data_IF_302771437201
#
_entry.id   IF_302771437201
#
_cell.length_a   1.000
_cell.length_b   1.000
_cell.length_c   1.000
_cell.angle_alpha   90.00
_cell.angle_beta   90.00
_cell.angle_gamma   90.00
#
_symmetry.space_group_name_H-M   'P 1'
#
loop_
_entity.id
_entity.type
_entity.pdbx_description
1 polymer ?
#
# COMPACT_ATOMS: atom_id res chain seq x y z
N UNK A 1 -20.53 -59.48 6.63
CA UNK A 1 -20.24 -61.15 6.01
C UNK A 1 -21.52 -60.91 4.73
N UNK A 2 -21.39 -61.61 3.52
CA UNK A 2 -21.92 -61.29 2.38
C UNK A 2 -22.96 -61.63 1.83
N UNK A 3 -22.48 -61.57 0.35
CA UNK A 3 -22.79 -62.59 -0.87
C UNK A 3 -23.43 -61.75 -2.35
N UNK A 4 -22.25 -61.39 -2.68
CA UNK A 4 -22.20 -61.56 -3.97
C UNK A 4 -22.87 -62.05 -5.45
N UNK A 5 -22.26 -61.82 -6.35
CA UNK A 5 -23.16 -61.49 -7.49
C UNK A 5 -23.19 -62.66 -8.72
N UNK A 6 -23.65 -61.70 -10.16
CA UNK A 6 -23.13 -62.26 -11.06
C UNK A 6 -23.58 -61.08 -12.10
N UNK A 7 -22.66 -61.18 -12.94
CA UNK A 7 -22.25 -61.77 -13.99
C UNK A 7 -22.77 -61.26 -15.90
N UNK A 8 -22.17 -61.22 -17.11
CA UNK A 8 -22.80 -60.85 -18.00
C UNK A 8 -22.71 -62.12 -19.20
N UNK A 9 -23.44 -62.01 -20.07
CA UNK A 9 -22.22 -61.62 -21.69
C UNK A 9 -23.20 -61.42 -23.04
N UNK A 10 -22.21 -61.26 -23.30
CA UNK A 10 -22.05 -61.37 -25.62
C UNK A 10 -23.38 -60.14 -26.43
N UNK A 11 -23.13 -59.69 -27.09
CA UNK A 11 -22.52 -60.08 -28.35
C UNK A 11 -22.99 -59.41 -29.71
N UNK A 12 -21.37 -59.37 -30.16
CA UNK A 12 -21.23 -58.66 -31.61
C UNK A 12 -22.64 -58.22 -32.54
N UNK A 13 -22.44 -57.57 -34.08
CA UNK A 13 -21.22 -57.46 -34.93
C UNK A 13 -21.15 -56.24 -35.96
N UNK A 14 -20.06 -55.40 -36.03
CA UNK A 14 -19.48 -55.07 -37.40
C UNK A 14 -20.35 -54.97 -38.70
N UNK A 15 -20.35 -54.29 -39.29
CA UNK A 15 -19.41 -54.10 -40.39
C UNK A 15 -19.74 -52.29 -40.85
N UNK A 16 -18.85 -51.84 -41.93
CA UNK A 16 -17.55 -51.94 -42.57
C UNK A 16 -17.15 -50.76 -43.59
N UNK A 17 -15.50 -50.44 -43.46
CA UNK A 17 -14.91 -49.81 -45.04
C UNK A 17 -14.92 -48.54 -44.72
N UNK A 18 -13.68 -47.38 -45.06
CA UNK A 18 -12.59 -47.68 -45.79
C UNK A 18 -12.11 -46.43 -45.98
N UNK A 19 -10.88 -45.99 -46.22
CA UNK A 19 -9.79 -47.09 -46.95
C UNK A 19 -7.88 -46.16 -47.42
N UNK A 20 -7.58 -46.49 -46.44
CA UNK A 20 -6.03 -46.76 -46.46
C UNK A 20 -5.27 -45.95 -47.47
N UNK A 21 -3.64 -45.59 -47.11
CA UNK A 21 -2.35 -45.49 -47.75
C UNK A 21 -1.87 -43.77 -47.83
N UNK A 22 -0.72 -43.73 -47.48
CA UNK A 22 0.51 -44.42 -46.95
C UNK A 22 1.43 -44.33 -48.45
N UNK A 23 2.38 -43.52 -48.56
CA UNK A 23 3.63 -43.86 -49.51
C UNK A 23 4.62 -42.71 -48.73
N UNK A 24 5.89 -43.06 -48.08
CA UNK A 24 7.29 -43.49 -48.56
C UNK A 24 7.72 -43.14 -49.69
N UNK A 25 9.88 -42.69 -49.59
CA UNK A 25 10.29 -41.76 -50.25
C UNK A 25 10.60 -42.42 -51.64
N UNK A 26 11.31 -41.33 -52.43
CA UNK A 26 12.53 -41.76 -53.19
C UNK A 26 13.54 -40.59 -54.05
N UNK A 27 14.44 -40.65 -54.42
CA UNK A 27 15.29 -40.00 -55.19
C UNK A 27 15.52 -39.76 -57.10
N UNK A 28 15.78 -38.42 -57.56
CA UNK A 28 16.76 -38.42 -58.63
C UNK A 28 16.61 -37.00 -59.43
N UNK A 29 17.69 -36.46 -59.03
CA UNK A 29 19.02 -36.38 -60.31
C UNK A 29 18.39 -35.35 -61.44
N UNK A 30 18.80 -34.48 -61.85
CA UNK A 30 19.39 -33.76 -62.93
C UNK A 30 19.95 -32.58 -62.57
N UNK A 31 20.85 -31.95 -63.15
CA UNK A 31 22.42 -32.40 -63.68
C UNK A 31 23.52 -31.37 -64.33
N UNK A 32 24.67 -31.16 -63.99
CA UNK A 32 25.50 -30.20 -63.79
C UNK A 32 26.53 -30.43 -65.52
N UNK A 33 27.14 -29.78 -66.08
CA UNK A 33 28.88 -29.77 -65.58
C UNK A 33 29.56 -28.46 -65.08
N UNK A 34 30.89 -28.77 -64.40
CA UNK A 34 31.91 -28.62 -64.85
C UNK A 34 32.43 -26.80 -65.41
N UNK A 35 33.85 -26.45 -65.53
CA UNK A 35 34.81 -26.74 -64.28
C UNK A 35 35.62 -25.50 -64.40
N UNK A 36 36.59 -24.72 -63.22
CA UNK A 36 37.79 -25.26 -62.86
C UNK A 36 38.63 -24.55 -62.31
N UNK A 37 39.70 -25.40 -60.95
CA UNK A 37 40.03 -24.84 -60.05
C UNK A 37 40.86 -23.54 -59.87
N UNK A 38 41.40 -22.81 -59.08
CA UNK A 38 43.00 -22.67 -58.72
C UNK A 38 42.96 -21.82 -57.64
N UNK A 39 44.16 -22.78 -56.48
CA UNK A 39 44.13 -22.70 -55.13
C UNK A 39 45.47 -21.73 -55.04
N UNK A 40 45.50 -20.52 -54.10
CA UNK A 40 46.75 -20.55 -52.93
C UNK A 40 46.51 -20.30 -51.85
N UNK A 41 47.92 -20.48 -50.42
CA UNK A 41 47.93 -20.23 -49.23
C UNK A 41 48.15 -18.70 -49.88
N UNK A 42 48.30 -17.76 -48.22
CA UNK A 42 48.61 -18.33 -47.13
C UNK A 42 48.38 -16.86 -46.45
N UNK A 43 47.39 -16.72 -45.26
CA UNK A 43 48.40 -16.58 -43.84
C UNK A 43 47.75 -16.26 -42.70
N UNK A 44 47.86 -16.03 -41.71
CA UNK A 44 47.54 -15.94 -40.25
C UNK A 44 46.83 -14.35 -39.78
N UNK A 45 45.97 -13.88 -39.24
CA UNK A 45 45.65 -12.86 -38.46
C UNK A 45 44.76 -12.97 -37.80
N UNK A 46 45.08 -13.81 -36.59
CA UNK A 46 44.22 -13.65 -35.45
C UNK A 46 43.74 -12.41 -34.90
N UNK A 47 42.26 -11.84 -35.52
CA UNK A 47 40.98 -10.71 -34.88
C UNK A 47 40.74 -10.92 -33.59
N UNK A 48 41.00 -10.52 -32.36
CA UNK A 48 40.40 -10.55 -31.42
C UNK A 48 38.91 -9.98 -31.72
N UNK A 49 37.32 -10.30 -31.90
CA UNK A 49 36.43 -9.56 -31.44
C UNK A 49 36.17 -8.58 -30.19
N UNK A 50 36.74 -7.84 -29.80
CA UNK A 50 36.50 -6.88 -28.69
C UNK A 50 34.81 -6.68 -28.56
N UNK A 51 34.21 -7.37 -27.46
CA UNK A 51 33.15 -7.33 -27.46
C UNK A 51 32.83 -5.63 -26.04
N UNK A 52 32.38 -4.83 -27.28
CA UNK A 52 32.54 -3.26 -26.08
C UNK A 52 31.22 -3.77 -25.42
N UNK A 53 31.54 -3.25 -24.34
CA UNK A 53 30.60 -3.18 -22.86
C UNK A 53 29.51 -2.30 -23.41
N UNK A 54 28.31 -2.74 -22.84
CA UNK A 54 26.67 -1.36 -23.33
C UNK A 54 26.98 -0.29 -22.52
N UNK A 55 27.32 0.91 -23.19
CA UNK A 55 27.23 2.16 -22.93
C UNK A 55 26.18 2.86 -22.55
N UNK A 56 24.92 1.86 -22.43
CA UNK A 56 23.57 2.04 -22.29
C UNK A 56 22.57 2.43 -21.14
N UNK A 57 23.58 2.40 -20.16
CA UNK A 57 22.82 1.90 -18.86
C UNK A 57 22.87 3.24 -17.86
N UNK A 58 24.39 3.85 -17.70
CA UNK A 58 24.63 5.20 -17.72
C UNK A 58 24.06 6.09 -18.10
N UNK A 59 24.17 6.53 -19.29
CA UNK A 59 23.27 7.48 -20.19
C UNK A 59 21.68 7.65 -19.44
N UNK A 60 20.95 6.50 -18.85
CA UNK A 60 19.74 6.55 -18.72
C UNK A 60 19.92 7.14 -17.55
N UNK A 61 20.66 6.88 -15.77
CA UNK A 61 20.71 7.69 -14.99
C UNK A 61 21.40 8.71 -15.44
N UNK A 62 22.87 9.10 -16.05
CA UNK A 62 22.45 10.62 -15.88
C UNK A 62 21.51 11.49 -16.90
N UNK A 63 20.52 10.67 -17.62
CA UNK A 63 19.25 11.49 -18.51
C UNK A 63 18.41 11.56 -17.53
N UNK A 64 17.90 11.13 -16.46
CA UNK A 64 16.95 10.94 -15.43
C UNK A 64 17.57 11.81 -14.53
N UNK A 65 18.74 11.96 -13.76
CA UNK A 65 19.16 12.92 -13.13
C UNK A 65 19.26 14.42 -13.61
N UNK A 66 19.37 14.86 -14.81
CA UNK A 66 19.83 16.06 -15.48
C UNK A 66 18.45 16.65 -15.64
N UNK A 67 17.08 15.97 -16.15
CA UNK A 67 16.09 15.81 -16.28
C UNK A 67 15.09 16.42 -15.13
N UNK A 68 15.60 16.01 -14.19
CA UNK A 68 14.78 16.60 -12.98
C UNK A 68 15.14 17.23 -11.38
N UNK A 69 16.78 17.82 -12.01
CA UNK A 69 17.33 18.04 -10.82
C UNK A 69 16.46 19.20 -10.61
N UNK A 70 16.22 20.39 -11.50
CA UNK A 70 15.18 21.74 -11.03
C UNK A 70 13.84 20.97 -10.20
N UNK A 71 12.92 20.16 -10.44
CA UNK A 71 11.62 19.59 -9.69
C UNK A 71 12.43 19.17 -8.65
N UNK A 72 13.52 18.77 -8.32
CA UNK A 72 14.18 17.74 -7.13
C UNK A 72 14.57 18.77 -6.28
N UNK A 73 14.80 20.51 -6.74
CA UNK A 73 15.49 21.42 -5.80
C UNK A 73 14.38 22.01 -5.07
N UNK A 74 13.18 21.97 -5.71
CA UNK A 74 11.92 22.90 -5.05
C UNK A 74 11.41 22.09 -3.49
N UNK A 75 12.06 22.51 -2.56
CA UNK A 75 12.33 22.36 -1.17
C UNK A 75 10.66 22.32 -1.13
N UNK A 76 9.53 21.80 -0.49
CA UNK A 76 8.46 21.66 -0.42
C UNK A 76 8.10 21.97 1.51
N UNK A 77 7.43 23.08 1.56
CA UNK A 77 7.44 23.15 3.02
C UNK A 77 7.15 22.77 4.38
N UNK A 78 8.39 21.63 5.07
CA UNK A 78 7.84 21.14 6.19
C UNK A 78 7.52 21.79 7.05
N UNK A 79 6.16 21.66 7.89
CA UNK A 79 5.82 22.49 8.79
C UNK A 79 6.26 21.19 10.20
N UNK A 80 6.16 22.08 11.62
CA UNK A 80 6.73 21.34 12.45
C UNK A 80 6.00 22.05 13.43
N UNK A 81 6.13 22.14 14.73
CA UNK A 81 5.50 22.67 16.87
C UNK A 81 5.74 24.14 16.21
N UNK A 82 6.45 24.79 15.93
CA UNK A 82 6.57 26.16 15.52
C UNK A 82 6.05 26.83 14.91
N UNK A 83 5.51 25.98 13.80
CA UNK A 83 4.05 26.58 12.99
C UNK A 83 3.03 26.39 12.88
N UNK A 84 2.50 25.80 14.35
CA UNK A 84 0.84 25.20 14.41
C UNK A 84 0.71 25.52 15.90
N UNK A 85 -0.26 25.86 16.26
CA UNK A 85 -1.04 25.95 17.44
C UNK A 85 -1.91 25.95 17.38
N UNK A 86 -2.43 25.26 19.04
CA UNK A 86 -3.62 24.98 19.44
C UNK A 86 -4.65 25.88 19.69
N UNK A 87 -4.72 26.94 20.13
CA UNK A 87 -4.72 27.86 20.45
C UNK A 87 -6.26 28.44 18.79
N UNK A 88 -6.30 27.46 17.68
CA UNK A 88 -7.22 27.77 16.56
C UNK A 88 -7.90 26.42 17.11
N UNK A 89 -8.00 25.29 17.89
CA UNK A 89 -9.22 24.65 18.43
C UNK A 89 -9.48 24.55 20.23
N UNK A 90 -8.85 25.54 20.55
CA UNK A 90 -8.89 25.97 22.09
C UNK A 90 -10.42 26.54 21.80
N UNK A 91 -11.33 25.99 22.72
CA UNK A 91 -12.51 25.85 23.31
C UNK A 91 -13.49 25.25 22.20
N UNK A 92 -12.81 25.02 21.41
CA UNK A 92 -14.08 24.20 20.17
C UNK A 92 -13.96 22.82 20.67
N UNK A 93 -15.21 22.21 19.78
CA UNK A 93 -15.26 20.69 20.29
C UNK A 93 -14.90 19.83 18.99
N UNK A 94 -13.95 18.98 18.90
CA UNK A 94 -13.49 18.27 18.49
C UNK A 94 -14.40 17.07 18.23
N UNK A 95 -15.46 16.60 16.86
CA UNK A 95 -16.02 15.60 16.67
C UNK A 95 -15.96 14.90 15.99
N UNK A 96 -15.37 13.24 16.61
CA UNK A 96 -14.54 12.46 16.25
C UNK A 96 -15.69 11.21 15.41
N UNK A 97 -16.12 11.41 14.22
CA UNK A 97 -17.20 9.97 13.54
C UNK A 97 -16.39 8.94 13.33
N UNK A 98 -17.13 7.95 14.36
CA UNK A 98 -16.21 6.55 13.88
C UNK A 98 -14.71 6.55 14.58
N UNK A 99 -14.83 5.34 15.50
CA UNK A 99 -13.79 4.79 16.34
C UNK A 99 -12.81 3.17 15.96
N UNK A 100 -12.33 3.34 14.71
CA UNK A 100 -11.31 2.27 14.27
C UNK A 100 -10.10 3.05 14.54
N UNK A 101 -9.01 2.03 13.57
CA UNK A 101 -7.48 2.70 13.84
C UNK A 101 -7.49 3.95 13.95
N UNK A 102 -8.07 5.06 12.83
CA UNK A 102 -7.39 6.41 13.06
C UNK A 102 -8.38 6.95 13.66
N UNK A 103 -9.27 6.65 14.21
CA UNK A 103 -10.62 7.56 15.03
C UNK A 103 -10.05 7.42 16.46
N UNK A 104 -10.00 6.39 17.02
CA UNK A 104 -8.76 5.69 18.20
C UNK A 104 -7.95 6.99 18.02
N UNK A 105 -6.97 6.60 17.69
CA UNK A 105 -5.58 7.68 17.90
C UNK A 105 -6.18 8.90 17.78
N UNK A 106 -6.46 9.54 16.33
CA UNK A 106 -7.18 11.24 16.69
C UNK A 106 -7.52 11.36 18.38
N UNK A 107 -9.01 11.03 18.27
CA UNK A 107 -9.62 10.95 19.50
C UNK A 107 -8.50 11.40 20.96
N UNK A 108 -7.61 10.18 21.20
CA UNK A 108 -7.22 9.62 22.35
C UNK A 108 -6.37 11.34 22.27
N UNK A 109 -5.37 11.34 21.02
CA UNK A 109 -3.75 11.79 20.67
C UNK A 109 -4.84 13.86 21.20
N UNK A 110 -5.83 13.80 21.03
CA UNK A 110 -6.45 15.61 20.51
C UNK A 110 -6.80 15.37 22.46
N UNK A 111 -7.56 14.70 23.08
CA UNK A 111 -8.04 14.58 24.63
C UNK A 111 -6.42 14.50 25.31
N UNK A 112 -5.58 14.30 25.06
CA UNK A 112 -4.09 14.66 25.31
C UNK A 112 -3.77 15.64 25.47
N UNK A 113 -3.57 16.34 24.13
CA UNK A 113 -3.40 17.55 23.85
C UNK A 113 -3.98 18.36 24.49
N UNK A 114 -5.07 18.36 25.48
CA UNK A 114 -5.54 19.56 26.14
C UNK A 114 -7.47 20.10 25.39
N UNK A 115 -7.53 19.10 24.34
CA UNK A 115 -8.59 19.62 23.76
C UNK A 115 -10.08 18.62 23.57
N UNK A 116 -10.94 19.33 23.90
CA UNK A 116 -12.32 18.76 23.84
C UNK A 116 -12.72 17.81 22.67
N UNK A 117 -13.17 16.94 23.20
CA UNK A 117 -12.88 15.94 22.31
C UNK A 117 -14.40 14.71 22.13
N UNK A 118 -15.36 14.92 21.59
CA UNK A 118 -16.60 14.21 21.17
C UNK A 118 -16.65 12.98 20.19
N UNK A 119 -16.93 11.75 20.62
CA UNK A 119 -17.28 10.52 20.37
C UNK A 119 -18.74 10.35 19.63
N UNK A 120 -18.69 10.58 17.71
CA UNK A 120 -19.83 9.74 17.24
C UNK A 120 -19.97 8.80 16.59
N UNK A 121 -20.80 7.32 16.64
CA UNK A 121 -21.09 6.34 16.99
C UNK A 121 -22.57 5.46 16.71
N UNK A 122 -22.83 4.95 15.64
CA UNK A 122 -24.32 4.52 15.83
C UNK A 122 -24.44 3.81 16.63
N UNK A 123 -25.63 3.45 17.45
CA UNK A 123 -25.95 2.79 18.87
C UNK A 123 -25.69 1.97 18.88
N UNK A 124 -25.56 0.96 17.70
CA UNK A 124 -25.25 -0.53 17.70
C UNK A 124 -23.62 -0.80 17.58
N UNK A 125 -22.90 0.34 17.71
CA UNK A 125 -21.39 0.22 17.54
C UNK A 125 -20.60 -0.39 19.18
N UNK A 126 -19.45 -1.61 19.06
CA UNK A 126 -19.29 -2.30 20.15
C UNK A 126 -18.32 -0.91 20.22
N UNK A 127 -17.68 -0.56 20.01
CA UNK A 127 -16.44 0.34 20.02
C UNK A 127 -17.22 1.32 21.04
N UNK A 128 -18.39 1.73 21.20
CA UNK A 128 -18.84 2.90 22.45
C UNK A 128 -18.05 2.67 23.53
N UNK A 129 -18.06 1.16 23.73
CA UNK A 129 -18.23 0.64 25.28
C UNK A 129 -16.04 0.89 25.38
N UNK A 130 -15.55 0.67 24.21
CA UNK A 130 -13.80 1.19 24.48
C UNK A 130 -13.69 2.42 24.43
N UNK A 131 -14.25 3.59 23.94
CA UNK A 131 -14.00 5.35 23.99
C UNK A 131 -14.34 5.49 25.23
N UNK A 132 -15.67 4.77 25.53
CA UNK A 132 -15.91 5.26 27.30
C UNK A 132 -14.99 5.12 28.12
N UNK A 133 -14.71 3.43 28.18
CA UNK A 133 -13.61 3.04 28.86
C UNK A 133 -11.84 4.07 28.73
N UNK A 134 -12.09 5.15 27.63
CA UNK A 134 -10.54 5.98 27.21
C UNK A 134 -11.51 7.23 28.15
N UNK A 135 -12.53 7.53 28.91
CA UNK A 135 -13.64 9.03 29.09
C UNK A 135 -13.70 9.64 28.25
N UNK A 136 -13.83 8.87 27.03
CA UNK A 136 -14.25 10.01 26.21
C UNK A 136 -16.49 9.82 25.85
N UNK A 137 -16.70 10.98 25.89
CA UNK A 137 -17.55 11.54 25.57
C UNK A 137 -18.04 10.57 24.41
N UNK A 138 -19.83 9.71 24.35
CA UNK A 138 -19.82 9.05 23.07
C UNK A 138 -21.36 9.05 22.64
N UNK A 139 -21.49 9.92 21.95
CA UNK A 139 -22.88 9.84 21.31
C UNK A 139 -23.43 10.15 19.75
N UNK A 140 -24.35 9.97 19.25
CA UNK A 140 -25.06 9.39 18.04
C UNK A 140 -24.26 10.27 17.21
N UNK A 141 -23.89 9.56 15.93
CA UNK A 141 -23.04 10.14 14.44
C UNK A 141 -23.82 12.08 14.59
N UNK A 142 -24.99 12.11 14.28
CA UNK A 142 -25.85 13.27 14.26
C UNK A 142 -25.86 14.20 15.11
N UNK A 143 -25.57 13.71 16.59
CA UNK A 143 -25.13 14.75 17.71
C UNK A 143 -24.30 15.13 17.65
N UNK A 144 -23.02 14.44 17.56
CA UNK A 144 -21.96 14.66 17.31
C UNK A 144 -21.18 15.70 15.79
N UNK A 145 -22.06 15.70 14.87
CA UNK A 145 -21.99 16.81 14.18
C UNK A 145 -22.85 18.03 14.69
N UNK A 146 -23.66 17.92 15.17
CA UNK A 146 -24.39 19.53 15.58
C UNK A 146 -23.75 19.62 16.50
N UNK A 147 -23.16 19.16 17.70
CA UNK A 147 -22.32 20.09 18.78
C UNK A 147 -20.89 20.11 17.96
N UNK A 148 -19.91 19.59 17.21
CA UNK A 148 -18.86 19.53 16.99
C UNK A 148 -18.25 21.05 15.80
N UNK A 149 -17.49 21.68 16.09
CA UNK A 149 -16.61 22.84 15.26
C UNK A 149 -15.96 22.48 14.54
N UNK A 150 -15.02 21.08 14.45
CA UNK A 150 -14.39 20.40 13.99
C UNK A 150 -14.72 18.58 13.64
N UNK A 151 -15.21 18.29 12.68
CA UNK A 151 -15.28 17.14 12.39
C UNK A 151 -15.28 16.12 11.23
N UNK A 152 -14.22 15.61 12.22
CA UNK A 152 -13.23 14.80 11.29
C UNK A 152 -14.28 12.90 11.29
N UNK A 153 -14.06 12.78 9.80
CA UNK A 153 -14.43 11.62 9.46
C UNK A 153 -13.92 10.60 9.23
N UNK A 154 -14.07 9.77 10.58
CA UNK A 154 -12.80 8.52 10.85
C UNK A 154 -13.62 6.97 10.12
N UNK A 155 -13.87 7.53 8.98
CA UNK A 155 -14.69 6.17 8.69
C UNK A 155 -14.46 5.84 7.30
N UNK A 156 -15.22 4.34 7.06
CA UNK A 156 -14.60 4.02 5.56
C UNK A 156 -14.65 4.72 4.47
N UNK A 157 -13.61 4.83 3.46
CA UNK A 157 -14.01 5.86 2.59
C UNK A 157 -15.47 5.57 1.59
N UNK A 158 -15.28 3.88 1.29
CA UNK A 158 -16.66 3.53 0.80
C UNK A 158 -17.93 3.82 1.25
N UNK A 159 -18.54 3.57 2.52
CA UNK A 159 -18.96 3.37 3.15
C UNK A 159 -19.32 5.08 3.79
N UNK A 160 -18.63 6.06 3.84
CA UNK A 160 -18.62 7.63 4.35
C UNK A 160 -19.37 8.10 3.63
N UNK A 161 -19.68 8.03 2.06
CA UNK A 161 -20.85 8.81 1.70
C UNK A 161 -21.92 8.61 1.59
N UNK A 162 -22.25 7.82 2.13
CA UNK A 162 -23.80 6.81 2.60
C UNK A 162 -24.18 7.67 3.88
N UNK A 163 -23.14 7.43 4.94
CA UNK A 163 -23.01 8.39 5.98
C UNK A 163 -23.21 9.65 6.00
N UNK A 164 -22.75 10.11 5.21
CA UNK A 164 -22.71 11.78 5.36
C UNK A 164 -24.12 12.53 4.68
N UNK A 165 -24.56 11.64 3.78
CA UNK A 165 -26.18 12.24 3.22
C UNK A 165 -27.12 11.54 4.33
N UNK A 166 -27.23 10.86 5.49
CA UNK A 166 -27.90 10.50 6.24
C UNK A 166 -27.81 11.02 7.21
N UNK A 167 -26.22 11.21 8.04
CA UNK A 167 -26.34 11.50 9.54
C UNK A 167 -25.29 12.75 9.48
N UNK A 168 -24.69 13.40 8.61
CA UNK A 168 -23.69 14.44 8.72
C UNK A 168 -24.54 15.46 7.78
N UNK A 169 -24.82 15.38 6.72
CA UNK A 169 -24.82 16.80 5.71
C UNK A 169 -26.11 17.01 6.17
N UNK A 170 -27.37 16.59 7.10
CA UNK A 170 -28.61 17.43 7.54
C UNK A 170 -27.93 18.21 8.88
N UNK A 171 -26.65 18.00 9.53
CA UNK A 171 -26.51 18.54 10.69
C UNK A 171 -24.91 19.31 10.80
N UNK A 172 -24.43 19.60 9.51
CA UNK A 172 -23.68 20.73 8.94
C UNK A 172 -24.13 22.39 8.80
N UNK A 173 -23.39 23.20 9.27
CA UNK A 173 -23.60 24.40 9.19
C UNK A 173 -22.45 25.41 9.04
N UNK A 174 -22.75 26.33 8.14
CA UNK A 174 -21.76 27.61 8.12
C UNK A 174 -20.72 27.82 9.18
N UNK A 175 -19.61 28.23 9.07
CA UNK A 175 -18.23 28.22 9.78
C UNK A 175 -17.85 26.96 10.69
N UNK A 176 -18.95 25.54 10.26
CA UNK A 176 -17.95 24.20 10.75
C UNK A 176 -16.88 23.85 9.72
N UNK A 177 -16.31 23.33 10.12
CA UNK A 177 -15.20 22.43 9.61
C UNK A 177 -15.18 21.06 9.44
N UNK A 178 -15.16 20.14 8.12
CA UNK A 178 -14.97 18.66 8.05
C UNK A 178 -13.42 18.55 7.85
N UNK A 179 -13.05 17.09 8.20
CA UNK A 179 -11.44 17.40 7.99
C UNK A 179 -11.88 15.79 7.75
N UNK A 180 -10.60 15.34 6.82
CA UNK A 180 -10.29 14.13 5.96
C UNK A 180 -9.39 13.26 6.56
N UNK A 181 -8.90 12.23 6.91
CA UNK A 181 -7.24 11.39 6.89
C UNK A 181 -7.09 11.05 5.91
N UNK A 182 -7.74 11.31 4.79
CA UNK A 182 -7.70 10.45 3.64
C UNK A 182 -8.22 11.54 2.63
N UNK A 183 -8.04 11.79 1.43
CA UNK A 183 -8.87 12.41 0.05
C UNK A 183 -9.70 12.09 -0.39
N UNK A 184 -9.96 10.63 -0.70
CA UNK A 184 -10.74 9.28 -1.73
C UNK A 184 -12.29 10.40 -1.83
N UNK A 185 -13.00 10.53 -0.79
CA UNK A 185 -14.07 10.75 -0.98
C UNK A 185 -14.20 12.10 -1.58
N UNK A 186 -13.54 13.31 -1.45
CA UNK A 186 -13.64 14.27 -2.37
C UNK A 186 -12.92 14.54 -3.11
N UNK A 187 -11.93 13.62 -3.61
CA UNK A 187 -10.82 13.23 -5.19
C UNK A 187 -11.67 13.20 -5.99
N UNK A 188 -12.38 11.83 -5.37
CA UNK A 188 -13.46 11.29 -6.42
C UNK A 188 -14.44 11.55 -6.63
N UNK A 189 -15.02 12.85 -5.47
CA UNK A 189 -16.51 13.22 -5.61
C UNK A 189 -18.19 12.52 -5.26
N UNK A 190 -17.04 11.99 -4.41
CA UNK A 190 -18.41 10.60 -3.68
C UNK A 190 -19.01 11.30 -2.57
N UNK A 191 -18.59 12.28 -2.06
CA UNK A 191 -18.84 13.76 -0.72
C UNK A 191 -18.80 14.82 -1.95
N UNK A 192 -19.45 15.56 -1.91
CA UNK A 192 -19.49 17.02 -2.68
C UNK A 192 -20.24 17.48 -1.16
N UNK A 193 -19.47 19.01 -0.33
CA UNK A 193 -19.57 19.48 0.75
C UNK A 193 -20.39 20.67 0.33
N UNK A 194 -20.81 21.18 1.74
CA UNK A 194 -21.52 22.68 1.65
C UNK A 194 -20.48 23.64 1.05
N UNK A 195 -20.83 24.15 0.41
CA UNK A 195 -19.91 25.58 0.33
C UNK A 195 -19.80 26.53 1.55
N UNK A 196 -20.21 26.73 2.35
CA UNK A 196 -20.05 27.34 3.50
C UNK A 196 -18.76 26.65 4.73
N UNK A 197 -18.87 25.73 4.37
CA UNK A 197 -18.06 24.97 4.98
C UNK A 197 -16.48 24.94 5.00
N UNK A 198 -15.28 24.91 5.55
CA UNK A 198 -14.14 24.69 5.31
C UNK A 198 -14.04 22.87 5.28
N UNK A 199 -12.96 22.63 4.46
CA UNK A 199 -12.99 21.17 4.13
C UNK A 199 -11.23 21.25 3.70
N UNK A 200 -10.95 20.04 4.60
CA UNK A 200 -9.32 19.91 4.80
C UNK A 200 -9.27 18.67 5.08
N UNK A 201 -7.50 18.07 5.17
CA UNK A 201 -7.56 17.32 5.33
C UNK A 201 -6.37 17.34 6.34
N UNK A 202 -5.61 16.17 7.32
CA UNK A 202 -4.76 15.69 7.77
C UNK A 202 -4.27 14.45 8.24
N UNK A 203 -3.55 13.85 7.07
CA UNK A 203 -3.16 12.87 6.75
C UNK A 203 -1.99 12.13 7.92
N UNK A 204 -2.19 11.19 8.75
CA UNK A 204 -0.85 10.74 9.45
C UNK A 204 -0.21 9.92 8.31
N UNK A 205 1.12 9.63 8.06
CA UNK A 205 1.64 8.84 7.21
C UNK A 205 2.28 7.38 8.46
N UNK A 206 1.28 6.80 8.88
CA UNK A 206 1.17 5.34 9.42
C UNK A 206 -0.48 5.52 9.92
N UNK A 207 -0.62 3.53 9.85
CA UNK A 207 -1.65 3.21 10.30
C UNK A 207 -2.23 3.64 11.68
N UNK A 208 -3.31 3.77 12.40
CA UNK A 208 -3.57 4.37 13.35
C UNK A 208 -3.20 3.63 14.36
N UNK A 209 -2.86 2.80 15.34
CA UNK A 209 -1.91 2.14 16.06
C UNK A 209 -0.74 2.58 16.62
N UNK A 210 -0.12 2.70 15.19
CA UNK A 210 1.38 3.68 15.27
C UNK A 210 1.07 5.04 15.60
N UNK A 211 0.12 5.86 15.04
CA UNK A 211 -0.25 7.20 14.89
C UNK A 211 -0.38 7.37 16.41
N UNK A 212 -1.08 6.81 17.46
CA UNK A 212 -1.26 6.26 18.65
C UNK A 212 -0.19 6.31 19.60
N UNK A 213 0.99 5.04 19.15
CA UNK A 213 1.74 4.48 19.74
C UNK A 213 2.39 5.93 20.07
N UNK A 214 3.26 5.98 19.24
CA UNK A 214 4.47 7.07 18.42
C UNK A 214 4.35 8.48 19.43
N UNK A 215 2.59 8.75 19.52
CA UNK A 215 2.22 10.03 20.49
C UNK A 215 2.29 9.77 21.66
N UNK A 216 2.27 8.68 22.26
CA UNK A 216 2.15 8.36 23.69
C UNK A 216 4.12 8.05 24.43
N UNK A 217 4.56 7.66 23.02
CA UNK A 217 6.25 8.06 23.87
C UNK A 217 6.55 9.34 23.17
N UNK A 218 5.96 10.68 23.44
CA UNK A 218 6.22 11.76 23.12
C UNK A 218 7.03 11.97 21.63
N UNK A 219 6.90 11.26 20.88
CA UNK A 219 7.45 11.45 19.31
C UNK A 219 6.03 11.54 18.08
N UNK A 220 6.04 11.41 17.28
CA UNK A 220 5.11 11.24 16.42
C UNK A 220 5.02 10.62 14.90
N UNK A 221 4.31 11.00 13.87
CA UNK A 221 3.81 9.99 12.49
C UNK A 221 4.43 11.06 12.22
N UNK A 222 5.47 11.39 10.89
CA UNK A 222 5.24 12.21 9.42
C UNK A 222 3.69 11.97 9.33
N UNK A 223 3.01 13.56 8.78
CA UNK A 223 1.90 13.41 8.29
C UNK A 223 1.68 14.47 6.70
N UNK A 224 1.04 14.45 6.15
CA UNK A 224 0.31 16.18 5.57
C UNK A 224 -0.98 16.37 6.14
N UNK A 225 -1.30 18.08 5.28
CA UNK A 225 -2.21 18.39 5.40
C UNK A 225 -2.44 19.08 3.66
N UNK A 226 -3.88 19.04 3.57
CA UNK A 226 -4.48 20.19 2.61
C UNK A 226 -5.98 21.00 3.05
N UNK A 227 -6.09 21.70 1.79
CA UNK A 227 -7.33 22.52 2.03
C UNK A 227 -7.77 22.94 0.91
N UNK A 228 -9.61 22.00 0.53
CA UNK A 228 -9.93 22.19 -0.39
C UNK A 228 -10.63 23.38 -0.24
N UNK A 229 -11.78 23.52 0.50
CA UNK A 229 -12.32 24.67 0.61
C UNK A 229 -12.24 25.51 2.16
N UNK A 230 -12.19 26.91 1.78
CA UNK A 230 -11.57 27.90 3.20
C UNK A 230 -12.72 29.48 3.38
N UNK A 231 -13.90 28.65 2.79
CA UNK A 231 -14.59 29.50 3.32
C UNK A 231 -14.40 30.80 4.67
N UNK A 232 -13.89 30.22 5.85
CA UNK A 232 -13.68 30.60 7.12
C UNK A 232 -13.09 31.81 6.82
N UNK A 233 -11.58 31.98 5.89
CA UNK A 233 -9.97 31.88 5.62
C UNK A 233 -9.36 31.41 6.73
N UNK A 234 -9.54 30.60 7.76
CA UNK A 234 -9.16 29.71 9.11
C UNK A 234 -8.61 28.04 8.55
N UNK A 235 -9.03 27.68 7.67
CA UNK A 235 -9.09 26.31 7.30
C UNK A 235 -7.63 25.64 7.76
N UNK A 236 -6.43 26.44 6.97
CA UNK A 236 -5.01 25.90 7.28
C UNK A 236 -4.61 25.76 8.73
N UNK A 237 -5.30 27.26 9.10
CA UNK A 237 -4.58 27.26 10.64
C UNK A 237 -5.17 26.26 12.08
N UNK A 238 -6.71 25.81 11.34
CA UNK A 238 -6.98 24.75 11.95
C UNK A 238 -6.16 23.12 11.55
N UNK A 239 -5.96 23.25 10.40
CA UNK A 239 -5.29 21.77 9.89
C UNK A 239 -4.15 21.77 10.33
N UNK A 240 -3.53 22.75 10.33
CA UNK A 240 -2.27 22.28 11.39
C UNK A 240 -2.07 22.64 12.78
N UNK A 241 -2.91 22.95 13.54
CA UNK A 241 -3.29 22.90 14.73
C UNK A 241 -3.81 21.55 15.24
N UNK A 242 -4.54 20.94 13.97
CA UNK A 242 -5.27 19.36 14.33
C UNK A 242 -4.14 18.89 14.51
N UNK A 243 -2.70 18.75 13.30
CA UNK A 243 -1.53 17.81 13.04
C UNK A 243 -0.86 17.97 14.25
N UNK A 244 -1.04 19.19 14.62
CA UNK A 244 -0.14 19.34 16.08
C UNK A 244 -0.88 18.61 17.36
N UNK A 245 -2.06 18.71 17.70
CA UNK A 245 -3.28 18.03 18.91
C UNK A 245 -3.35 16.50 18.20
N UNK A 246 -2.52 15.93 17.00
CA UNK A 246 -2.50 14.54 16.63
C UNK A 246 -0.77 14.40 17.01
N UNK A 247 0.25 15.18 17.48
CA UNK A 247 1.26 15.10 17.23
C UNK A 247 2.19 15.14 15.62
N UNK A 248 1.83 14.90 14.76
CA UNK A 248 2.32 15.01 13.56
C UNK A 248 3.35 15.85 13.49
N UNK A 249 3.08 17.24 13.66
CA UNK A 249 4.32 18.35 14.00
C UNK A 249 5.37 17.98 14.98
N UNK A 250 5.36 16.54 15.56
CA UNK A 250 7.08 16.76 16.32
C UNK A 250 8.13 15.96 14.97
N UNK A 251 7.36 15.40 13.91
CA UNK A 251 7.82 14.44 13.11
C UNK A 251 7.78 15.54 11.82
N UNK A 252 6.82 16.38 11.67
CA UNK A 252 6.65 17.25 10.16
C UNK A 252 5.67 16.71 9.18
N UNK A 253 4.83 17.87 9.32
CA UNK A 253 3.75 17.76 8.13
C UNK A 253 4.12 18.55 7.02
N UNK A 254 4.04 17.92 5.97
CA UNK A 254 4.03 18.01 4.47
C UNK A 254 2.76 19.13 4.03
N UNK A 255 3.10 20.30 3.46
CA UNK A 255 1.29 20.48 2.80
C UNK A 255 1.39 20.27 1.18
N UNK A 256 0.29 19.69 0.89
CA UNK A 256 -0.42 18.91 -0.29
C UNK A 256 -1.75 19.36 -0.50
N UNK A 257 -2.10 18.84 -2.02
CA UNK A 257 -3.67 18.51 -2.57
C UNK A 257 -4.38 17.88 -1.76
N UNK A 258 -5.55 17.52 -1.83
CA UNK A 258 -6.51 16.18 -1.41
C UNK A 258 -5.94 15.22 -2.78
N UNK A 259 -5.79 15.75 -3.82
CA UNK A 259 -5.49 15.30 -5.57
C UNK A 259 -3.89 14.36 -5.16
N UNK A 260 -3.33 15.24 -4.84
CA UNK A 260 -1.73 14.62 -4.60
C UNK A 260 -1.12 13.42 -3.66
N UNK A 261 -2.01 13.69 -2.27
CA UNK A 261 -2.19 12.98 -0.98
C UNK A 261 -2.99 11.69 -1.49
N UNK A 262 -4.40 11.49 -2.13
CA UNK A 262 -5.06 10.48 -2.52
C UNK A 262 -4.03 9.31 -3.72
N UNK A 263 -3.63 10.26 -4.63
CA UNK A 263 -2.73 9.73 -5.69
C UNK A 263 -1.68 8.92 -5.16
N UNK A 264 -0.79 9.90 -4.52
CA UNK A 264 0.30 9.36 -4.10
C UNK A 264 0.21 8.06 -2.63
N UNK A 265 -0.55 7.93 -1.62
CA UNK A 265 -1.18 7.31 -0.74
C UNK A 265 -1.50 6.07 -1.16
N UNK A 266 -2.76 6.01 -2.10
CA UNK A 266 -3.48 5.09 -2.73
C UNK A 266 -1.81 4.16 -3.71
N UNK A 267 -1.49 4.73 -4.34
CA UNK A 267 -0.04 4.46 -5.62
C UNK A 267 1.13 3.44 -4.18
N UNK A 268 1.05 4.10 -3.36
CA UNK A 268 1.97 3.87 -2.34
C UNK A 268 1.75 2.23 -1.37
N UNK A 269 0.49 2.48 -1.24
CA UNK A 269 0.07 1.11 -0.85
C UNK A 269 0.27 -0.15 -1.62
N UNK A 270 -0.43 0.01 -2.85
CA UNK A 270 -0.61 -1.01 -3.84
C UNK A 270 0.81 -1.45 -4.25
N UNK A 271 1.69 -0.57 -4.50
CA UNK A 271 2.78 -0.68 -5.44
C UNK A 271 3.78 -0.80 -4.63
N UNK A 272 3.98 -0.27 -3.27
CA UNK A 272 5.15 -1.15 -2.53
C UNK A 272 5.05 -1.21 -0.71
N UNK A 273 3.74 -0.48 -0.19
CA UNK A 273 3.75 -0.18 1.38
C UNK A 273 3.08 -1.63 1.76
N UNK A 274 2.34 -2.14 0.83
CA UNK A 274 1.08 -3.09 1.16
C UNK A 274 1.47 -4.04 0.22
N UNK A 275 0.86 -3.97 -1.01
CA UNK A 275 0.57 -4.63 -2.10
C UNK A 275 2.25 -5.08 -2.80
N UNK A 276 3.00 -4.76 -2.74
CA UNK A 276 4.46 -4.86 -3.19
C UNK A 276 5.00 -5.47 -2.69
N UNK A 277 5.69 -5.46 -1.17
CA UNK A 277 6.19 -5.68 0.14
C UNK A 277 5.32 -7.29 0.10
N UNK A 278 4.12 -7.51 0.16
CA UNK A 278 4.00 -8.85 0.33
C UNK A 278 3.87 -9.38 -0.77
N UNK A 279 4.12 -8.83 -1.93
CA UNK A 279 4.16 -9.97 -2.80
C UNK A 279 5.65 -10.72 -2.90
N UNK A 280 6.69 -9.63 -3.15
CA UNK A 280 7.91 -9.87 -2.61
C UNK A 280 8.16 -10.73 -1.62
N UNK A 281 7.87 -10.42 -0.49
CA UNK A 281 8.17 -11.59 1.01
C UNK A 281 8.11 -13.38 0.28
N UNK A 282 6.27 -13.18 -0.12
CA UNK A 282 5.52 -14.21 -0.13
C UNK A 282 6.67 -15.06 -1.49
N UNK A 283 7.18 -14.52 -2.53
CA UNK A 283 7.60 -14.77 -3.90
C UNK A 283 9.31 -15.27 -3.39
N UNK A 284 9.76 -14.45 -2.45
CA UNK A 284 11.41 -15.16 -1.83
C UNK A 284 11.19 -16.13 -1.22
N UNK A 285 10.04 -16.20 -0.02
CA UNK A 285 9.85 -17.40 0.65
C UNK A 285 9.34 -18.75 -0.12
N UNK A 286 7.86 -18.59 -1.29
CA UNK A 286 8.10 -19.76 -1.79
C UNK A 286 8.95 -20.67 -2.75
N UNK A 287 10.08 -18.99 -3.06
CA UNK A 287 11.02 -19.52 -3.66
C UNK A 287 12.61 -20.45 -3.05
N UNK A 288 12.40 -20.30 -1.56
CA UNK A 288 13.10 -21.24 -0.57
C UNK A 288 12.25 -22.49 -0.20
N UNK A 289 11.08 -22.57 -0.19
CA UNK A 289 10.19 -23.28 0.12
C UNK A 289 10.46 -24.46 -1.40
N UNK A 290 10.34 -24.22 -2.20
CA UNK A 290 10.20 -24.62 -3.37
C UNK A 290 11.45 -25.43 -3.79
N UNK A 291 12.46 -24.49 -3.28
CA UNK A 291 14.03 -25.18 -3.47
C UNK A 291 14.34 -26.32 -2.39
N UNK A 292 13.37 -26.80 -1.10
CA UNK A 292 13.85 -27.42 -0.35
C UNK A 292 14.50 -26.97 1.31
N UNK A 293 14.31 -25.74 1.10
CA UNK A 293 14.99 -25.31 2.38
C UNK A 293 13.92 -25.46 3.40
N UNK A 294 14.59 -25.28 4.81
CA UNK A 294 12.99 -25.29 5.67
C UNK A 294 12.03 -23.99 5.70
N UNK A 295 11.12 -24.20 6.09
CA UNK A 295 10.15 -22.66 6.10
C UNK A 295 10.01 -22.05 6.93
N UNK A 296 10.88 -22.36 8.26
CA UNK A 296 11.52 -21.32 9.21
C UNK A 296 12.71 -20.46 8.51
N UNK A 297 13.40 -21.17 8.10
CA UNK A 297 14.31 -20.36 7.23
C UNK A 297 14.23 -19.32 6.98
N UNK A 298 13.37 -19.84 5.68
CA UNK A 298 12.76 -19.00 4.47
C UNK A 298 11.95 -17.91 5.29
N UNK A 299 11.43 -17.66 6.39
CA UNK A 299 10.33 -16.92 6.88
C UNK A 299 11.69 -16.12 7.67
N UNK A 300 12.15 -16.43 8.26
CA UNK A 300 13.34 -15.26 9.08
C UNK A 300 14.09 -14.45 7.68
N UNK A 301 14.72 -15.51 6.71
CA UNK A 301 15.36 -14.71 5.72
C UNK A 301 14.59 -14.00 5.32
N UNK A 302 13.52 -14.02 4.52
CA UNK A 302 12.28 -13.28 3.91
C UNK A 302 11.56 -12.51 4.42
N UNK A 303 11.03 -12.78 5.62
CA UNK A 303 9.65 -11.51 6.37
C UNK A 303 10.99 -11.37 7.48
N UNK A 304 10.76 -11.95 8.34
CA UNK A 304 11.32 -11.42 9.77
C UNK A 304 12.95 -10.26 9.49
N UNK A 305 13.78 -11.14 8.76
CA UNK A 305 15.05 -9.68 9.07
C UNK A 305 14.81 -8.77 8.06
N UNK A 306 14.06 -8.65 7.18
CA UNK A 306 12.97 -7.15 6.52
C UNK A 306 12.88 -6.49 7.42
N UNK A 307 12.79 -6.44 8.51
CA UNK A 307 12.68 -5.64 9.74
C UNK A 307 13.53 -4.82 9.90
N UNK A 308 14.54 -5.51 9.95
CA UNK A 308 15.93 -4.90 10.61
C UNK A 308 16.55 -3.85 9.32
N UNK A 309 16.56 -3.93 8.51
CA UNK A 309 16.86 -3.47 6.82
C UNK A 309 15.92 -2.20 6.44
N UNK A 310 15.01 -2.79 7.38
CA UNK A 310 13.63 -1.23 7.21
C UNK A 310 14.09 -0.29 8.15
N UNK A 311 14.41 -0.88 9.01
CA UNK A 311 14.90 -0.07 10.47
C UNK A 311 16.01 1.15 10.20
N UNK A 312 16.80 0.10 9.69
CA UNK A 312 18.00 0.81 8.90
C UNK A 312 18.08 1.74 7.96
N UNK A 313 17.02 1.41 6.80
CA UNK A 313 16.76 2.66 5.85
C UNK A 313 15.57 3.52 6.59
N UNK A 314 15.03 3.61 7.93
CA UNK A 314 14.66 4.96 8.29
C UNK A 314 15.57 5.35 9.15
N UNK A 315 16.50 4.87 9.86
CA UNK A 315 17.39 5.63 9.81
C UNK A 315 18.70 6.51 9.46
N UNK A 316 19.49 5.79 8.58
CA UNK A 316 20.08 6.80 6.70
C UNK A 316 19.83 6.45 5.45
N UNK A 317 18.29 6.37 5.43
CA UNK A 317 18.16 6.06 4.18
C UNK A 317 18.99 4.71 3.10
N UNK A 318 18.38 4.40 1.90
CA UNK A 318 19.32 3.51 1.26
C UNK A 318 20.87 3.62 1.18
N UNK A 319 21.76 4.47 1.38
CA UNK A 319 22.60 4.39 1.42
C UNK A 319 23.62 3.88 3.18
N UNK A 320 22.95 4.48 4.10
CA UNK A 320 23.02 4.33 5.49
C UNK A 320 22.66 2.85 5.65
N UNK A 321 21.56 2.14 4.86
CA UNK A 321 21.66 0.74 5.13
C UNK A 321 22.82 -0.20 4.82
N UNK A 322 23.40 0.10 3.06
CA UNK A 322 24.51 -0.23 2.36
C UNK A 322 25.43 0.05 3.51
N UNK A 323 25.63 0.73 3.93
CA UNK A 323 26.84 1.09 4.68
C UNK A 323 27.21 0.46 6.09
N UNK A 324 26.05 -0.14 6.72
CA UNK A 324 25.75 -1.23 7.45
C UNK A 324 25.68 -2.93 6.98
N UNK A 325 25.29 -2.64 5.36
CA UNK A 325 25.76 -4.29 5.08
C UNK A 325 27.16 -4.41 4.63
N UNK A 326 27.52 -6.56 4.71
CA UNK A 326 28.60 -6.46 4.01
C UNK A 326 29.25 -6.25 3.05
N UNK A 327 30.12 -6.44 2.11
CA UNK A 327 30.45 -6.07 1.10
C UNK A 327 29.69 -7.05 -0.13
N UNK A 328 29.46 -8.00 -0.01
CA UNK A 328 28.78 -9.80 -0.48
C UNK A 328 27.12 -9.15 -0.71
N UNK A 329 26.72 -8.92 0.49
CA UNK A 329 25.65 -8.70 0.50
C UNK A 329 24.96 -7.31 -0.41
N UNK A 330 26.18 -6.18 0.34
CA UNK A 330 25.85 -4.99 -1.09
C UNK A 330 25.90 -5.22 -2.78
N UNK A 331 26.95 -6.07 -3.21
CA UNK A 331 26.97 -6.67 -4.15
C UNK A 331 25.88 -7.36 -5.26
N UNK A 332 25.23 -8.17 -4.05
CA UNK A 332 23.90 -8.54 -4.14
C UNK A 332 22.82 -7.64 -4.47
N UNK A 333 22.78 -7.06 -3.75
CA UNK A 333 21.50 -5.72 -3.59
C UNK A 333 21.45 -5.08 -5.08
N UNK A 334 23.06 -4.60 -5.40
CA UNK A 334 23.21 -3.56 -6.92
C UNK A 334 23.38 -4.42 -7.80
N UNK A 335 23.21 -5.81 -7.77
CA UNK A 335 23.62 -6.77 -8.86
C UNK A 335 22.65 -7.27 -9.37
N UNK A 336 21.67 -7.92 -8.80
CA UNK A 336 20.70 -8.77 -8.54
C UNK A 336 18.99 -8.27 -8.09
N UNK A 337 19.35 -6.74 -7.86
CA UNK A 337 18.01 -6.36 -7.38
C UNK A 337 17.65 -5.47 -8.62
N UNK A 338 18.13 -5.29 -9.52
CA UNK A 338 17.93 -4.41 -11.12
C UNK A 338 17.15 -5.77 -11.35
N UNK A 339 17.41 -7.04 -11.66
CA UNK A 339 17.11 -7.98 -12.17
C UNK A 339 15.34 -8.44 -11.61
N UNK A 340 15.53 -8.54 -10.20
CA UNK A 340 14.01 -8.58 -9.77
C UNK A 340 13.12 -7.39 -10.11
N UNK A 341 13.95 -6.38 -9.77
CA UNK A 341 12.98 -4.71 -9.71
C UNK A 341 13.31 -4.39 -11.04
N UNK A 342 12.88 -5.03 -12.21
CA UNK A 342 13.09 -4.50 -13.70
C UNK A 342 12.48 -4.01 -13.73
N UNK A 343 12.51 -3.53 -15.30
CA UNK A 343 11.69 -2.59 -16.32
C UNK A 343 10.09 -2.57 -16.65
N UNK A 344 10.13 -4.37 -16.46
CA UNK A 344 8.23 -4.33 -16.57
C UNK A 344 7.83 -4.12 -15.26
N UNK A 345 8.35 -4.27 -14.00
CA UNK A 345 7.99 -3.89 -12.72
C UNK A 345 7.59 -2.42 -12.26
N UNK A 346 8.36 -1.31 -13.11
CA UNK A 346 8.06 0.00 -13.01
C UNK A 346 7.46 0.45 -14.21
N UNK A 347 7.12 -0.49 -15.21
CA UNK A 347 5.95 -0.56 -16.20
C UNK A 347 4.91 -0.86 -15.53
N UNK A 348 4.17 -2.07 -14.53
CA UNK A 348 3.33 -1.95 -13.84
C UNK A 348 3.27 -0.78 -12.92
N UNK A 349 3.84 -1.16 -12.06
CA UNK A 349 4.05 0.59 -11.38
C UNK A 349 3.14 1.86 -12.08
N UNK A 350 3.80 2.31 -13.47
CA UNK A 350 3.12 2.97 -13.74
C UNK A 350 1.48 3.05 -14.27
N UNK A 351 1.11 1.78 -14.74
CA UNK A 351 -0.01 1.23 -14.90
C UNK A 351 -1.19 1.50 -13.48
N UNK A 352 -0.60 1.06 -12.65
CA UNK A 352 -1.51 0.95 -11.47
C UNK A 352 -1.82 2.69 -11.05
N UNK A 353 -0.81 3.86 -11.20
CA UNK A 353 -0.65 5.38 -11.08
C UNK A 353 -1.95 5.28 -12.08
N UNK A 354 -2.00 5.08 -13.31
CA UNK A 354 -3.35 5.58 -14.23
C UNK A 354 -4.61 5.30 -13.92
N UNK A 355 -4.66 3.89 -13.38
CA UNK A 355 -5.87 3.21 -12.82
C UNK A 355 -6.26 4.12 -12.03
N UNK A 356 -5.44 4.63 -10.63
CA UNK A 356 -5.94 5.62 -9.79
C UNK A 356 -6.06 6.80 -10.53
N UNK A 357 -5.23 7.39 -11.43
CA UNK A 357 -5.66 8.86 -11.86
C UNK A 357 -6.77 8.96 -12.42
N UNK A 358 -6.97 8.06 -13.46
CA UNK A 358 -8.50 8.11 -14.23
C UNK A 358 -9.56 7.52 -13.34
N UNK A 359 -9.49 6.89 -11.94
CA UNK A 359 -10.53 6.75 -11.03
C UNK A 359 -11.13 5.24 -11.27
N UNK A 360 -10.63 4.05 -12.21
CA UNK A 360 -10.69 3.07 -12.45
C UNK A 360 -10.21 1.85 -10.79
N UNK A 361 -9.41 2.48 -10.28
CA UNK A 361 -9.52 1.50 -9.02
C UNK A 361 -10.68 1.93 -7.86
N UNK A 362 -10.53 3.57 -7.99
CA UNK A 362 -12.09 3.64 -6.97
C UNK A 362 -13.02 3.35 -7.41
N UNK A 363 -13.52 3.38 -8.57
CA UNK A 363 -14.83 2.56 -9.30
C UNK A 363 -14.92 1.07 -8.92
N UNK A 364 -14.06 0.36 -8.96
CA UNK A 364 -13.54 -0.97 -8.64
C UNK A 364 -14.10 -1.20 -7.51
N UNK A 365 -13.30 -0.60 -6.73
CA UNK A 365 -13.30 -0.47 -5.08
C UNK A 365 -14.86 0.21 -4.27
N UNK A 366 -15.25 0.61 -5.01
CA UNK A 366 -16.82 1.12 -4.62
C UNK A 366 -17.70 -0.41 -5.03
N UNK A 367 -17.65 -0.68 -6.51
CA UNK A 367 -18.59 -1.50 -6.49
C UNK A 367 -17.83 -2.81 -6.42
N UNK A 368 -17.29 -3.02 -5.46
CA UNK A 368 -16.82 -4.48 -4.97
C UNK A 368 -17.26 -4.14 -3.14
N UNK A 369 -17.33 -3.10 -3.10
CA UNK A 369 -18.03 -3.04 -1.22
C UNK A 369 -19.41 -3.42 -1.53
N UNK A 370 -20.03 -2.53 -2.48
CA UNK A 370 -21.60 -2.36 -2.91
C UNK A 370 -22.09 -3.65 -2.87
N UNK A 371 -21.42 -4.74 -3.38
CA UNK A 371 -21.75 -5.98 -4.29
C UNK A 371 -21.31 -6.74 -2.32
N UNK A 372 -20.78 -6.57 -1.58
CA UNK A 372 -20.77 -7.84 -0.53
C UNK A 372 -19.25 -7.60 -0.05
N UNK A 373 -18.24 -7.03 -1.28
CA UNK A 373 -16.67 -7.65 -0.85
C UNK A 373 -16.61 -9.13 -1.33
N UNK A 374 -17.16 -10.22 -1.81
CA UNK A 374 -16.98 -11.57 -1.81
C UNK A 374 -15.95 -12.12 -2.78
N UNK A 375 -15.24 -10.70 -3.75
CA UNK A 375 -13.65 -10.90 -4.01
C UNK A 375 -12.76 -10.60 -3.36
N UNK A 376 -12.85 -9.35 -2.70
CA UNK A 376 -12.39 -8.71 -1.52
C UNK A 376 -11.83 -10.34 -0.20
N UNK A 377 -12.96 -10.76 0.06
CA UNK A 377 -13.12 -11.37 1.33
C UNK A 377 -12.43 -12.93 0.54
N UNK A 378 -12.65 -13.12 -0.25
CA UNK A 378 -11.84 -14.50 -0.86
C UNK A 378 -10.45 -14.21 -1.21
N UNK A 379 -10.23 -13.38 -1.60
CA UNK A 379 -8.61 -12.77 -1.89
C UNK A 379 -8.11 -12.69 -0.91
N UNK A 380 -8.91 -11.96 0.59
CA UNK A 380 -8.23 -12.15 2.17
C UNK A 380 -7.94 -13.42 2.50
N UNK A 381 -8.92 -14.60 2.45
CA UNK A 381 -9.46 -15.93 2.62
C UNK A 381 -7.83 -16.83 2.23
N UNK A 382 -7.57 -16.20 0.99
CA UNK A 382 -6.78 -17.00 0.54
C UNK A 382 -5.38 -16.69 0.61
N UNK A 383 -5.10 -15.47 1.16
CA UNK A 383 -3.23 -15.01 1.54
C UNK A 383 -3.75 -15.30 3.29
N UNK A 384 -4.55 -15.34 3.93
CA UNK A 384 -4.36 -16.07 5.20
C UNK A 384 -4.42 -17.22 5.35
N UNK A 385 -4.94 -18.01 4.10
CA UNK A 385 -4.49 -19.58 3.68
C UNK A 385 -2.68 -19.94 3.74
N UNK A 386 -1.65 -18.92 3.74
CA UNK A 386 -0.54 -19.09 2.68
C UNK A 386 0.29 -19.66 4.04
N UNK A 387 1.27 -20.67 3.56
CA UNK A 387 2.30 -21.13 4.32
C UNK A 387 3.03 -20.37 5.42
N UNK A 388 3.40 -19.78 4.88
CA UNK A 388 4.26 -17.81 5.69
C UNK A 388 3.48 -17.85 6.65
N UNK A 389 2.51 -17.82 7.19
CA UNK A 389 1.31 -17.27 7.78
C UNK A 389 1.44 -18.07 8.93
N UNK A 390 1.19 -19.84 9.00
CA UNK A 390 1.20 -20.90 9.63
C UNK A 390 2.55 -21.02 10.35
N UNK A 391 3.64 -20.89 9.70
CA UNK A 391 4.95 -21.02 10.19
C UNK A 391 5.43 -19.26 11.36
N UNK A 392 4.93 -18.25 10.68
CA UNK A 392 4.89 -17.29 11.13
C UNK A 392 4.44 -17.25 12.64
N UNK A 393 2.89 -17.94 13.00
CA UNK A 393 2.39 -17.75 13.44
C UNK A 393 2.76 -18.34 15.21
N UNK A 394 3.33 -19.63 14.23
CA UNK A 394 4.20 -20.79 15.23
C UNK A 394 6.04 -19.80 15.97
N UNK A 395 6.73 -19.31 15.09
CA UNK A 395 7.96 -18.61 15.25
C UNK A 395 7.77 -17.18 16.08
N UNK A 396 6.50 -16.55 16.02
CA UNK A 396 6.11 -15.18 16.55
C UNK A 396 5.57 -15.65 17.92
N UNK A 397 4.99 -16.91 18.56
CA UNK A 397 4.64 -17.52 19.79
C UNK A 397 5.85 -17.81 20.15
N UNK A 398 6.25 -18.99 19.82
CA UNK A 398 7.63 -19.98 20.36
C UNK A 398 8.63 -18.81 21.18
N UNK A 399 8.96 -17.52 20.55
CA UNK A 399 10.18 -16.76 20.79
C UNK A 399 10.02 -15.57 22.14
N UNK A 400 11.38 -16.24 23.13
CA UNK A 400 11.75 -15.71 24.16
C UNK A 400 12.10 -14.17 23.71
N UNK A 401 11.42 -13.24 24.29
CA UNK A 401 12.31 -12.00 23.98
C UNK A 401 11.94 -11.09 22.53
N UNK A 402 12.89 -12.37 21.74
CA UNK A 402 13.11 -11.47 20.14
C UNK A 402 11.90 -11.71 19.23
N UNK A 403 11.04 -12.11 19.81
CA UNK A 403 9.51 -12.27 18.80
C UNK A 403 8.36 -11.46 19.65
N UNK A 404 8.40 -11.13 20.96
CA UNK A 404 7.38 -9.97 21.73
C UNK A 404 7.10 -8.73 20.77
N UNK A 405 5.51 -9.23 20.46
CA UNK A 405 5.16 -8.44 19.33
C UNK A 405 4.97 -6.72 20.10
N UNK A 406 5.68 -5.40 19.56
CA UNK A 406 5.64 -4.47 20.21
C UNK A 406 4.12 -4.48 20.81
N UNK A 407 4.15 -4.25 22.26
CA UNK A 407 2.71 -4.59 22.65
C UNK A 407 1.59 -4.53 22.24
N UNK A 408 0.73 -5.29 21.94
CA UNK A 408 -0.78 -4.83 20.54
C UNK A 408 -1.34 -4.34 21.49
N UNK A 409 -1.63 -3.30 20.61
CA UNK A 409 -2.41 -1.87 21.06
C UNK A 409 -3.86 -2.67 21.71
N UNK A 410 -4.17 -2.79 22.55
CA UNK A 410 -5.45 -3.68 23.25
C UNK A 410 -6.19 -2.87 22.72
N UNK A 411 -6.79 -2.73 21.76
CA UNK A 411 -8.99 -2.10 20.79
C UNK A 411 -10.01 -2.70 20.98
#
# INVERSE_FOLDING_TARGET
>A
MPIRPNAAPSKNNRTSCGNTKCWTTFSKEWGAPRRRARSSRTSAACKLQLLRPRRCSELHLAIWARRHSLRVLMRARIFTDRHADLKHLQGKTCAVIGFGAQGHAHALNLRDSGLRVLVGLPARSKSRAVARKHGLEVVSTSEAVARGDIIFLALSDTEMAGIYDREIAPHLAAGKTLLFAHGFAIFYRTIIPLKDVDVILVAPNGVGPMVRREFAEGRGVPGMFAVHQNPSRRAKKIALAWAKGIGCTRAGVLETTFKDETETDLFAEQAVLCGGVNALVRSGFETLVDAGYAPEAAYFACLHELKFLVDLMHEGGLSGMRARMSPTATWGDLTIGPRIIDRAVKKNMAAALQDIQSGKFAREWIRETNTGQKRYHALLKAAEGHPIEQVGKRLRVSGTQAFQPVRPAAF
#
